data_IF_124023811020
#
_entry.id   IF_124023811020
#
_cell.length_a   1.000
_cell.length_b   1.000
_cell.length_c   1.000
_cell.angle_alpha   90.00
_cell.angle_beta   90.00
_cell.angle_gamma   90.00
#
_symmetry.space_group_name_H-M   'P 1'
#
loop_
_entity.id
_entity.type
_entity.pdbx_description
1 polymer ?
#
# COMPACT_ATOMS: atom_id res chain seq x y z
N UNK A 1 15.22 28.69 -18.38
CA UNK A 1 14.05 27.95 -17.97
C UNK A 1 14.10 27.17 -17.30
N UNK A 2 13.94 26.65 -15.91
CA UNK A 2 13.33 25.18 -15.69
C UNK A 2 12.30 24.29 -16.76
N UNK A 3 12.60 23.32 -17.30
CA UNK A 3 11.84 22.19 -17.89
C UNK A 3 10.96 22.02 -17.47
N UNK A 4 9.50 22.28 -17.04
CA UNK A 4 8.14 21.82 -16.82
C UNK A 4 8.65 20.22 -16.59
N UNK A 5 8.55 19.43 -15.73
CA UNK A 5 8.45 17.81 -15.78
C UNK A 5 7.22 17.72 -16.67
N UNK A 6 7.21 17.15 -17.94
CA UNK A 6 6.45 16.39 -18.45
C UNK A 6 5.47 15.25 -18.16
N UNK A 7 4.38 15.33 -18.78
CA UNK A 7 3.45 14.45 -17.67
C UNK A 7 4.23 13.41 -18.26
N UNK A 8 4.03 12.13 -17.07
CA UNK A 8 4.61 10.65 -17.44
C UNK A 8 4.00 9.88 -17.97
N UNK A 9 4.05 9.35 -19.45
CA UNK A 9 3.29 8.89 -20.26
C UNK A 9 4.00 7.57 -20.62
N UNK A 10 2.90 6.54 -20.63
CA UNK A 10 3.57 5.41 -21.21
C UNK A 10 2.77 4.55 -22.18
N UNK A 11 3.26 4.29 -23.47
CA UNK A 11 2.98 4.48 -24.52
C UNK A 11 2.99 2.85 -25.38
N UNK A 12 1.83 2.27 -25.64
CA UNK A 12 2.07 0.76 -26.45
C UNK A 12 2.80 0.02 -25.55
N UNK A 13 2.64 -0.01 -24.28
CA UNK A 13 3.44 -0.81 -23.14
C UNK A 13 3.25 -1.74 -22.67
N UNK A 14 4.27 -2.56 -23.30
CA UNK A 14 3.72 -4.69 -22.99
C UNK A 14 5.01 -4.81 -22.49
N UNK A 15 4.61 -5.70 -21.62
CA UNK A 15 5.78 -6.68 -20.68
C UNK A 15 5.30 -7.82 -20.65
N UNK A 16 6.43 -8.72 -20.76
CA UNK A 16 6.19 -10.21 -20.16
C UNK A 16 7.71 -10.62 -20.22
N UNK A 17 7.36 -11.38 -19.40
CA UNK A 17 8.81 -12.34 -18.26
C UNK A 17 9.11 -13.33 -18.72
N UNK A 18 10.20 -13.97 -19.22
CA UNK A 18 10.70 -15.27 -19.81
C UNK A 18 9.60 -15.41 -21.43
N UNK A 19 8.99 -16.77 -21.05
CA UNK A 19 7.90 -17.18 -22.08
C UNK A 19 6.81 -17.18 -21.31
N UNK A 20 6.58 -16.93 -20.54
CA UNK A 20 5.57 -16.68 -20.06
C UNK A 20 4.29 -15.63 -20.56
N UNK A 21 2.93 -15.60 -20.36
CA UNK A 21 1.78 -14.77 -20.80
C UNK A 21 2.21 -13.41 -20.96
N UNK A 22 1.61 -12.52 -21.73
CA UNK A 22 1.70 -10.86 -21.60
C UNK A 22 1.42 -10.52 -20.37
N UNK A 23 2.14 -10.11 -19.19
CA UNK A 23 1.47 -9.20 -18.15
C UNK A 23 0.68 -7.64 -18.52
N UNK A 24 1.44 -7.56 -19.43
CA UNK A 24 0.88 -5.59 -19.68
C UNK A 24 0.92 -6.41 -21.31
N UNK A 25 -0.46 -5.67 -22.32
CA UNK A 25 -0.63 -5.79 -23.29
C UNK A 25 -0.77 -4.60 -24.15
N UNK A 26 -0.37 -3.36 -24.25
CA UNK A 26 -0.43 -2.36 -25.44
C UNK A 26 -0.55 -1.68 -24.14
N UNK A 27 -0.35 -0.99 -23.21
CA UNK A 27 -0.92 -0.03 -21.94
C UNK A 27 -0.49 0.87 -22.16
N UNK A 28 -1.63 2.24 -22.27
CA UNK A 28 -1.41 3.37 -22.82
C UNK A 28 -1.51 4.09 -20.99
N UNK A 29 -0.65 4.97 -20.73
CA UNK A 29 -1.20 5.75 -19.71
C UNK A 29 -0.59 7.05 -19.93
N UNK A 30 -1.18 8.35 -19.56
CA UNK A 30 -0.27 9.68 -19.19
C UNK A 30 -1.43 9.80 -17.31
N UNK A 31 0.01 10.34 -17.01
CA UNK A 31 0.03 10.93 -15.68
C UNK A 31 0.48 12.42 -15.52
N UNK A 32 -0.40 13.35 -15.67
CA UNK A 32 -0.30 14.30 -15.62
C UNK A 32 0.47 15.42 -14.14
N UNK A 33 1.18 16.49 -14.62
CA UNK A 33 1.49 17.34 -13.24
C UNK A 33 0.12 17.11 -12.36
N UNK A 34 0.33 17.31 -10.92
CA UNK A 34 -1.12 17.62 -10.01
C UNK A 34 -2.47 16.50 -10.31
N UNK A 35 -2.19 15.49 -11.39
CA UNK A 35 -3.01 14.47 -11.42
C UNK A 35 -2.70 13.44 -10.14
N UNK A 36 -3.85 12.66 -9.68
CA UNK A 36 -3.92 11.66 -9.44
C UNK A 36 -4.44 10.35 -9.94
N UNK A 37 -3.51 9.31 -10.17
CA UNK A 37 -4.63 8.30 -11.18
C UNK A 37 -4.11 6.86 -10.94
N UNK A 38 -5.57 6.35 -10.02
CA UNK A 38 -5.74 5.04 -8.84
C UNK A 38 -5.49 4.06 -9.63
N UNK A 39 -5.27 3.00 -10.00
CA UNK A 39 -4.86 1.41 -10.59
C UNK A 39 -5.65 0.59 -9.48
N UNK A 40 -6.55 0.34 -10.21
CA UNK A 40 -7.08 -1.34 -9.30
C UNK A 40 -7.08 -2.45 -10.07
N UNK A 41 -7.32 -3.87 -9.64
CA UNK A 41 -6.91 -4.73 -10.10
C UNK A 41 -7.05 -6.04 -9.67
N UNK A 42 -7.73 -7.18 -9.82
CA UNK A 42 -7.31 -8.21 -8.97
C UNK A 42 -5.79 -8.41 -8.92
N UNK A 43 -5.42 -10.03 -7.66
CA UNK A 43 -4.09 -10.04 -7.90
C UNK A 43 -3.41 -10.71 -8.84
N UNK A 44 -2.06 -10.60 -9.01
CA UNK A 44 -1.42 -11.21 -11.06
C UNK A 44 -1.95 -10.27 -11.80
N UNK A 45 -3.02 -9.22 -11.78
CA UNK A 45 -3.30 -8.58 -12.66
C UNK A 45 -1.70 -7.81 -13.77
N UNK A 46 -0.86 -7.56 -12.84
CA UNK A 46 0.22 -7.00 -13.41
C UNK A 46 0.51 -5.48 -13.07
N UNK A 47 -0.33 -5.14 -12.14
CA UNK A 47 0.07 -3.23 -11.20
C UNK A 47 0.85 -3.49 -10.56
N UNK A 48 1.73 -4.09 -10.16
CA UNK A 48 2.95 -3.95 -9.44
C UNK A 48 4.40 -3.74 -10.99
N UNK A 49 3.75 -4.55 -12.21
CA UNK A 49 4.93 -4.59 -13.12
C UNK A 49 4.64 -3.00 -13.52
N UNK A 50 3.45 -3.06 -13.72
CA UNK A 50 2.78 -0.96 -14.62
C UNK A 50 3.68 -0.22 -13.53
N UNK A 51 3.53 -0.57 -12.25
CA UNK A 51 4.15 0.60 -11.19
C UNK A 51 5.81 0.78 -11.39
N UNK A 52 6.98 -0.32 -11.43
CA UNK A 52 7.74 -0.96 -11.39
C UNK A 52 8.26 -0.18 -12.92
N UNK A 53 7.25 -0.10 -13.99
CA UNK A 53 8.12 0.27 -15.10
C UNK A 53 8.28 1.81 -14.87
N UNK A 54 6.74 2.29 -14.75
CA UNK A 54 6.89 3.86 -14.36
C UNK A 54 7.90 4.51 -13.38
N UNK A 55 8.20 3.82 -12.00
CA UNK A 55 9.06 4.20 -11.53
C UNK A 55 10.49 4.11 -12.10
N UNK A 56 10.54 3.14 -13.39
CA UNK A 56 12.21 2.79 -13.61
C UNK A 56 12.97 2.19 -13.49
N UNK A 57 12.28 1.52 -12.65
CA UNK A 57 12.97 0.14 -11.84
C UNK A 57 12.65 -0.89 -12.53
N UNK A 58 12.31 -1.26 -13.72
CA UNK A 58 11.89 -2.23 -15.12
C UNK A 58 11.86 -1.15 -16.18
N UNK A 59 12.36 -2.26 -17.13
CA UNK A 59 11.97 -1.86 -18.46
C UNK A 59 11.01 -2.21 -19.23
N UNK A 60 10.36 -1.78 -19.92
CA UNK A 60 9.47 -2.98 -21.05
C UNK A 60 9.22 -3.97 -22.27
N UNK A 61 9.10 -4.60 -22.06
CA UNK A 61 9.51 -5.40 -23.48
C UNK A 61 9.33 -4.61 -25.06
N UNK A 62 8.51 -4.03 -24.95
CA UNK A 62 8.22 -3.28 -25.76
C UNK A 62 7.24 -1.93 -25.68
N UNK A 63 7.05 -0.71 -26.39
CA UNK A 63 6.59 0.06 -26.24
C UNK A 63 7.75 1.51 -25.67
N UNK A 64 7.37 2.23 -25.25
CA UNK A 64 7.90 3.52 -24.73
C UNK A 64 7.78 3.98 -22.78
N UNK A 65 8.81 4.73 -22.24
CA UNK A 65 8.18 5.50 -21.23
C UNK A 65 8.95 7.24 -21.84
N UNK A 66 7.98 7.89 -21.34
CA UNK A 66 8.07 9.42 -21.50
C UNK A 66 8.09 10.23 -20.74
N UNK A 67 9.03 11.43 -20.47
CA UNK A 67 8.53 12.38 -19.32
C UNK A 67 8.57 11.93 -18.06
N UNK A 68 9.27 10.93 -17.45
CA UNK A 68 9.44 11.05 -16.01
C UNK A 68 10.39 11.90 -15.44
N UNK A 69 10.11 11.84 -14.21
CA UNK A 69 10.28 13.19 -13.48
C UNK A 69 11.81 12.54 -13.06
N UNK A 70 12.84 13.72 -13.10
CA UNK A 70 13.95 13.08 -12.45
C UNK A 70 14.04 12.75 -11.08
N UNK A 71 13.22 13.32 -10.34
CA UNK A 71 13.14 12.61 -8.80
C UNK A 71 11.67 11.83 -8.58
N UNK A 72 12.18 10.59 -8.50
CA UNK A 72 10.53 9.43 -8.58
C UNK A 72 10.61 9.29 -6.68
N UNK A 73 9.70 9.15 -6.37
CA UNK A 73 9.41 8.36 -4.50
C UNK A 73 8.61 7.53 -5.24
N UNK A 74 9.18 6.24 -4.79
CA UNK A 74 8.55 4.83 -5.35
C UNK A 74 8.61 4.29 -3.86
N UNK A 75 7.46 3.40 -3.31
CA UNK A 75 7.23 2.76 -2.47
C UNK A 75 6.78 1.26 -3.34
N UNK A 76 7.26 0.06 -3.20
CA UNK A 76 6.97 -1.38 -4.00
C UNK A 76 6.08 -1.46 -2.78
N UNK A 77 5.36 -2.52 -3.01
CA UNK A 77 4.13 -3.98 -2.79
C UNK A 77 4.86 -4.49 -1.25
N UNK A 78 6.10 -4.59 -1.51
CA UNK A 78 7.16 -5.10 -0.67
C UNK A 78 8.30 -4.29 -0.34
N UNK A 79 8.33 -3.60 1.09
CA UNK A 79 9.14 -2.88 1.29
C UNK A 79 10.36 -3.62 1.68
N UNK A 80 11.67 -4.32 1.09
CA UNK A 80 12.73 -4.70 1.97
C UNK A 80 13.73 -4.18 2.98
N UNK A 81 13.63 -3.96 3.89
CA UNK A 81 14.12 -3.83 5.36
C UNK A 81 15.14 -4.88 5.63
N UNK A 82 15.64 -5.16 4.57
CA UNK A 82 17.03 -6.33 5.42
C UNK A 82 18.31 -4.96 5.38
N UNK A 83 18.67 -4.16 5.68
CA UNK A 83 19.67 -3.48 5.69
C UNK A 83 19.36 -3.51 7.21
N UNK A 84 20.96 -3.70 7.85
CA UNK A 84 21.26 -3.49 8.79
C UNK A 84 21.49 -1.95 9.49
N UNK A 85 21.04 -0.77 8.63
CA UNK A 85 21.69 0.31 9.00
C UNK A 85 19.98 0.72 9.76
N UNK A 86 20.42 1.61 10.57
CA UNK A 86 19.30 2.26 11.09
C UNK A 86 18.14 3.30 10.63
N UNK A 87 16.81 2.83 10.62
CA UNK A 87 16.02 3.91 9.61
C UNK A 87 15.87 5.44 9.29
N UNK A 88 16.55 6.01 10.58
CA UNK A 88 16.56 7.07 10.31
C UNK A 88 17.64 7.91 10.21
N UNK A 89 19.45 6.79 9.89
CA UNK A 89 20.61 6.67 9.33
C UNK A 89 19.95 6.28 7.26
N UNK A 90 19.22 5.96 7.36
CA UNK A 90 18.69 5.38 5.73
C UNK A 90 18.02 6.53 5.78
N UNK A 91 17.15 7.28 5.94
CA UNK A 91 16.20 8.19 5.45
C UNK A 91 17.06 9.49 4.99
N UNK A 92 17.86 9.94 6.16
CA UNK A 92 19.22 11.00 5.97
C UNK A 92 20.02 10.69 4.61
N UNK A 93 20.06 9.53 4.57
CA UNK A 93 21.36 8.94 3.35
C UNK A 93 20.33 9.46 2.29
N UNK A 94 19.06 9.27 2.07
CA UNK A 94 18.27 9.37 0.77
C UNK A 94 18.00 11.07 0.93
N UNK A 95 17.78 11.40 1.46
CA UNK A 95 17.37 13.26 1.53
C UNK A 95 18.72 13.41 0.66
N UNK A 96 20.14 13.24 1.10
CA UNK A 96 21.24 13.69 0.92
C UNK A 96 21.45 13.45 -0.82
N UNK A 97 21.16 12.34 -1.25
CA UNK A 97 21.06 11.83 -2.93
C UNK A 97 20.04 12.60 -3.66
N UNK A 98 19.26 13.20 -3.18
CA UNK A 98 18.56 13.66 -3.42
C UNK A 98 18.82 15.69 -3.61
N UNK A 99 19.95 15.79 -2.98
CA UNK A 99 20.47 16.99 -2.90
C UNK A 99 19.29 17.92 -2.01
N UNK A 100 18.57 17.52 -1.05
CA UNK A 100 17.90 18.77 0.00
C UNK A 100 18.82 18.51 1.04
N UNK A 101 17.93 19.25 2.01
CA UNK A 101 18.41 19.36 3.38
C UNK A 101 18.80 18.12 4.05
N UNK A 102 19.61 17.70 4.05
CA UNK A 102 19.33 15.76 4.59
C UNK A 102 19.07 16.39 6.48
N UNK A 103 18.99 17.61 6.85
CA UNK A 103 18.74 17.89 8.07
C UNK A 103 16.98 17.56 8.28
N UNK A 104 16.50 18.71 7.47
CA UNK A 104 15.09 18.96 7.43
C UNK A 104 14.08 17.66 6.79
N UNK A 105 14.68 16.79 5.38
CA UNK A 105 14.37 15.98 5.21
C UNK A 105 14.34 14.70 6.34
N UNK A 106 15.67 14.82 6.93
CA UNK A 106 14.84 13.54 8.36
C UNK A 106 14.21 13.49 9.45
N UNK A 107 14.22 15.05 9.49
CA UNK A 107 13.57 15.63 10.26
C UNK A 107 11.68 15.46 9.61
N UNK A 108 11.03 15.75 8.20
CA UNK A 108 10.09 15.77 8.23
C UNK A 108 9.83 14.14 7.92
N UNK A 109 10.47 13.39 7.65
CA UNK A 109 10.71 11.67 7.54
C UNK A 109 10.11 11.27 9.50
N UNK A 110 11.01 12.22 10.00
CA UNK A 110 10.49 11.72 11.68
C UNK A 110 9.19 11.80 11.84
N UNK A 111 8.68 13.25 11.57
CA UNK A 111 6.81 13.47 11.80
C UNK A 111 6.41 12.61 11.00
N UNK A 112 6.64 12.11 9.86
CA UNK A 112 5.41 11.73 9.06
C UNK A 112 5.77 9.73 10.03
N UNK A 113 6.59 9.15 10.24
CA UNK A 113 6.85 7.98 10.99
C UNK A 113 6.01 7.91 12.33
N UNK A 114 5.95 9.37 12.82
CA UNK A 114 5.31 9.61 14.27
C UNK A 114 3.75 9.38 14.04
N UNK A 115 3.24 10.42 12.76
CA UNK A 115 2.21 10.48 12.36
C UNK A 115 1.12 9.01 11.51
N UNK A 116 2.24 8.52 11.04
CA UNK A 116 1.81 7.21 10.90
C UNK A 116 1.71 5.92 12.39
N UNK A 117 1.93 6.06 13.42
CA UNK A 117 2.01 5.55 14.12
C UNK A 117 3.42 4.63 14.57
N UNK A 118 4.62 4.73 13.87
CA UNK A 118 5.47 3.31 13.92
C UNK A 118 5.68 3.56 15.76
N UNK A 119 6.10 2.23 15.69
CA UNK A 119 6.03 1.91 17.05
C UNK A 119 7.96 1.20 17.73
N UNK A 120 8.48 2.34 18.22
CA UNK A 120 10.01 1.60 18.57
C UNK A 120 10.84 2.79 17.79
N UNK A 121 12.17 2.88 18.17
CA UNK A 121 13.07 3.54 17.82
C UNK A 121 13.53 3.10 16.70
N UNK A 122 13.80 4.54 16.06
CA UNK A 122 14.35 4.94 14.72
C UNK A 122 15.95 4.22 14.31
N UNK A 123 16.15 4.32 15.70
CA UNK A 123 17.59 3.92 15.81
C UNK A 123 17.82 2.40 15.64
N UNK A 124 16.58 1.35 15.54
CA UNK A 124 16.86 0.39 15.32
C UNK A 124 17.56 -0.09 13.85
N UNK A 125 18.01 -1.34 13.36
CA UNK A 125 18.41 -1.68 12.12
C UNK A 125 17.56 -1.98 11.73
N UNK A 126 17.25 -1.46 10.22
CA UNK A 126 15.77 -1.71 9.53
C UNK A 126 15.53 -3.56 9.56
N UNK A 127 16.56 -4.06 9.24
CA UNK A 127 16.75 -5.89 9.50
C UNK A 127 15.86 -6.22 10.89
N UNK A 128 15.61 -5.52 11.84
CA UNK A 128 14.83 -5.73 13.05
C UNK A 128 13.27 -5.37 13.28
N UNK A 129 12.89 -4.76 12.08
CA UNK A 129 11.43 -4.10 12.03
C UNK A 129 10.95 -5.12 11.90
N UNK A 130 9.55 -4.82 12.46
CA UNK A 130 8.05 -5.29 11.81
C UNK A 130 7.76 -5.31 10.24
N UNK A 131 7.02 -6.10 9.93
CA UNK A 131 6.95 -5.21 8.47
C UNK A 131 6.20 -4.28 8.44
N UNK A 132 4.69 -4.15 9.05
CA UNK A 132 4.28 -2.69 9.31
C UNK A 132 5.06 -2.08 9.38
N UNK A 133 6.45 -1.71 10.45
CA UNK A 133 6.76 -0.50 10.42
C UNK A 133 8.05 -0.49 9.42
N UNK A 134 8.34 -1.50 8.59
CA UNK A 134 8.91 -1.19 7.26
C UNK A 134 8.19 -0.86 6.29
N UNK A 135 6.70 -1.33 6.52
CA UNK A 135 6.45 -0.12 5.49
C UNK A 135 5.92 1.20 5.43
N UNK A 136 5.99 1.30 6.50
CA UNK A 136 6.18 2.81 7.33
C UNK A 136 7.29 4.05 7.14
N UNK A 137 8.60 3.35 7.02
CA UNK A 137 9.66 3.41 6.62
C UNK A 137 9.90 4.09 5.42
N UNK A 138 9.18 2.67 4.11
CA UNK A 138 8.75 3.05 2.80
C UNK A 138 8.53 3.62 2.26
N UNK A 139 7.11 4.52 3.01
CA UNK A 139 6.34 5.80 3.14
C UNK A 139 7.06 6.91 2.89
N UNK A 140 7.77 6.53 3.97
CA UNK A 140 8.45 7.81 4.63
C UNK A 140 9.71 8.35 3.69
N UNK A 141 10.70 7.10 2.97
CA UNK A 141 11.63 7.27 1.72
C UNK A 141 10.69 7.54 0.56
N UNK A 142 9.38 7.47 0.30
CA UNK A 142 9.17 7.86 -0.86
C UNK A 142 8.52 9.13 -0.69
N UNK A 143 7.63 9.81 0.28
CA UNK A 143 7.14 10.87 0.30
C UNK A 143 8.23 12.26 0.91
N UNK A 144 9.16 11.36 1.38
CA UNK A 144 10.31 12.92 1.92
C UNK A 144 11.13 13.52 1.17
N UNK A 145 10.84 12.95 -0.19
CA UNK A 145 11.89 14.10 -1.04
C UNK A 145 10.40 14.48 -2.21
N UNK A 146 10.94 15.68 -2.63
CA UNK A 146 9.98 16.32 -3.60
C UNK A 146 10.49 15.80 -5.07
N UNK A 147 9.10 15.01 -4.60
CA UNK A 147 9.58 13.90 -5.85
C UNK A 147 8.53 14.74 -6.79
N UNK A 148 8.92 14.61 -8.23
CA UNK A 148 7.86 15.21 -9.14
C UNK A 148 6.91 13.91 -10.08
N UNK A 149 7.06 12.84 -9.49
CA UNK A 149 6.43 11.98 -9.67
C UNK A 149 6.48 11.09 -8.37
N UNK A 150 4.96 10.48 -8.03
CA UNK A 150 5.35 10.04 -7.20
C UNK A 150 4.16 8.30 -7.09
N UNK A 151 5.10 6.90 -7.18
CA UNK A 151 4.68 5.98 -7.20
C UNK A 151 4.47 5.13 -6.32
N UNK A 152 2.99 4.31 -6.02
CA UNK A 152 2.93 3.79 -4.58
C UNK A 152 1.95 2.85 -4.91
N UNK A 153 2.62 1.65 -4.35
CA UNK A 153 2.12 0.04 -4.99
C UNK A 153 1.65 -0.48 -3.49
N UNK A 154 0.27 -0.54 -3.30
CA UNK A 154 -0.70 -1.18 -1.91
C UNK A 154 -0.45 -0.23 -1.06
N UNK A 155 0.18 1.37 -0.84
CA UNK A 155 0.37 2.16 0.02
C UNK A 155 -0.34 1.71 1.30
N UNK A 156 -1.42 1.76 1.35
CA UNK A 156 -2.63 1.46 2.28
C UNK A 156 -2.59 -0.19 3.19
N UNK A 157 -2.04 -0.83 2.83
CA UNK A 157 -2.12 -2.38 3.31
C UNK A 157 -1.45 -2.40 4.50
N UNK A 158 -2.16 -2.89 5.49
CA UNK A 158 -1.56 -2.83 6.73
C UNK A 158 -1.58 -1.95 7.82
N UNK A 159 -1.81 -0.42 6.93
CA UNK A 159 -2.28 0.75 7.72
C UNK A 159 -3.56 0.65 8.69
N UNK A 160 -3.71 1.08 9.83
CA UNK A 160 -5.08 1.55 10.70
C UNK A 160 -5.49 2.66 10.19
N UNK A 161 -6.74 2.63 11.08
CA UNK A 161 -7.52 4.00 10.16
C UNK A 161 -6.58 4.98 10.00
N UNK A 162 -6.54 5.65 11.10
CA UNK A 162 -6.07 6.80 11.48
C UNK A 162 -4.33 7.16 10.70
N UNK A 163 -3.72 6.04 10.51
CA UNK A 163 -2.28 6.15 9.29
C UNK A 163 -2.67 6.28 8.50
N UNK A 164 -4.04 5.57 8.07
CA UNK A 164 -4.44 5.57 6.18
C UNK A 164 -5.02 7.04 5.68
N UNK A 165 -5.87 7.74 6.76
CA UNK A 165 -6.14 8.94 6.86
C UNK A 165 -5.02 10.25 6.52
N UNK A 166 -3.71 9.75 7.58
CA UNK A 166 -2.62 10.64 7.33
C UNK A 166 -2.01 10.43 5.86
N UNK A 167 -2.11 9.46 5.72
CA UNK A 167 -1.52 8.95 4.07
C UNK A 167 -2.27 9.42 2.88
N UNK A 168 -3.46 9.77 3.11
CA UNK A 168 -4.31 10.49 1.81
C UNK A 168 -4.59 11.77 2.17
N UNK A 169 -3.98 12.33 3.41
CA UNK A 169 -3.53 13.94 3.15
C UNK A 169 -2.30 14.15 2.67
N UNK A 170 -1.44 13.10 3.01
CA UNK A 170 0.09 13.43 2.38
C UNK A 170 -0.07 13.35 1.05
N UNK A 171 -0.79 12.10 0.06
CA UNK A 171 -1.06 12.00 -1.25
C UNK A 171 -1.37 13.20 -1.64
N UNK A 172 -2.73 13.41 -1.03
CA UNK A 172 -3.31 14.51 -1.61
C UNK A 172 -2.17 15.96 -2.19
N UNK A 173 -1.63 16.62 -0.67
CA UNK A 173 -0.52 17.42 -0.91
C UNK A 173 0.47 17.06 -1.54
N UNK A 174 0.86 16.03 -1.70
CA UNK A 174 2.07 15.65 -2.70
C UNK A 174 1.44 16.20 -4.31
N UNK A 175 0.22 16.06 -5.14
CA UNK A 175 -0.05 16.29 -5.87
C UNK A 175 -0.59 18.11 -5.77
N UNK A 176 -1.26 18.36 -5.28
CA UNK A 176 -1.15 19.90 -4.94
C UNK A 176 -0.02 20.56 -5.03
N UNK A 177 0.99 20.12 -4.34
CA UNK A 177 2.37 20.72 -4.91
C UNK A 177 3.33 20.71 -6.40
N UNK A 178 2.40 19.63 -7.08
CA UNK A 178 3.07 19.77 -8.20
C UNK A 178 3.19 18.47 -8.68
N UNK A 179 3.41 17.65 -7.65
CA UNK A 179 3.61 15.23 -8.64
C UNK A 179 2.73 15.15 -9.17
N UNK A 180 3.30 13.98 -10.39
CA UNK A 180 2.35 13.11 -10.89
C UNK A 180 2.24 12.11 -9.74
N UNK A 181 0.85 11.69 -9.00
CA UNK A 181 0.83 10.77 -8.23
C UNK A 181 0.08 9.22 -9.27
N UNK A 182 0.73 8.61 -9.29
CA UNK A 182 0.44 6.87 -9.69
C UNK A 182 0.04 5.90 -8.66
N UNK A 183 -0.40 5.53 -7.85
CA UNK A 183 -0.85 4.63 -6.65
C UNK A 183 -1.81 3.18 -6.92
N UNK A 184 -1.43 2.12 -6.93
CA UNK A 184 -2.48 0.60 -6.64
C UNK A 184 -3.03 0.77 -5.10
N UNK A 185 -4.01 0.37 -5.39
CA UNK A 185 -5.27 0.24 -4.12
C UNK A 185 -6.06 -1.36 -4.84
N UNK A 186 -6.27 -1.93 -3.03
CA UNK A 186 -7.27 -2.87 -3.33
C UNK A 186 -8.01 -3.34 -2.41
N UNK A 187 -8.03 -2.02 -1.33
CA UNK A 187 -8.76 -1.84 -0.20
C UNK A 187 -9.96 -1.17 -0.62
N UNK A 188 -9.64 -0.01 -1.60
CA UNK A 188 -10.79 0.81 -1.79
C UNK A 188 -10.58 2.14 -0.58
N UNK A 189 -9.56 2.42 -0.11
CA UNK A 189 -8.94 3.56 0.51
C UNK A 189 -8.51 4.66 -0.40
N UNK A 190 -7.97 4.61 -1.52
CA UNK A 190 -7.86 5.76 -2.22
C UNK A 190 -9.23 6.04 -3.09
N UNK A 191 -10.08 6.10 -2.93
CA UNK A 191 -11.66 6.23 -3.33
C UNK A 191 -11.89 7.47 -2.58
N UNK A 192 -11.54 8.26 -1.21
CA UNK A 192 -11.30 9.10 -0.97
C UNK A 192 -10.50 10.28 -1.11
N UNK A 193 -9.72 9.59 -2.08
CA UNK A 193 -8.34 10.94 -2.83
C UNK A 193 -9.43 11.68 -3.78
N UNK A 194 -9.26 12.89 -3.60
CA UNK A 194 -10.01 13.98 -4.26
C UNK A 194 -9.79 13.78 -5.32
N UNK A 195 -10.60 14.17 -6.48
CA UNK A 195 -9.82 14.19 -8.20
C UNK A 195 -9.41 13.68 -8.79
N UNK A 196 -9.42 12.36 -8.00
CA UNK A 196 -8.12 11.00 -8.70
C UNK A 196 -8.83 10.36 -9.91
N UNK A 197 -8.01 9.95 -10.72
CA UNK A 197 -8.67 9.49 -12.17
C UNK A 197 -8.93 7.58 -11.52
N UNK A 198 -9.59 7.27 -11.53
CA UNK A 198 -9.66 5.40 -11.34
C UNK A 198 -9.30 4.87 -12.70
N UNK A 199 -8.59 3.75 -12.72
CA UNK A 199 -8.48 2.78 -13.96
C UNK A 199 -8.33 1.62 -13.42
N UNK A 200 -8.84 0.92 -13.92
CA UNK A 200 -8.53 -0.98 -13.87
C UNK A 200 -7.84 -1.51 -14.64
N UNK A 201 -7.01 -2.47 -14.40
CA UNK A 201 -6.05 -3.09 -15.07
C UNK A 201 -6.41 -4.87 -14.69
N UNK A 202 -6.72 -5.29 -16.11
CA UNK A 202 -7.13 -6.19 -16.24
C UNK A 202 -6.91 -7.46 -17.60
N UNK A 203 -6.78 -8.60 -17.54
CA UNK A 203 -6.05 -9.20 -19.07
C UNK A 203 -4.69 -8.10 -19.86
N UNK A 204 -4.31 -7.62 -19.20
CA UNK A 204 -3.20 -6.84 -19.25
C UNK A 204 -3.15 -5.06 -19.87
N UNK A 205 -4.65 -5.33 -20.10
CA UNK A 205 -4.87 -4.15 -20.46
C UNK A 205 -5.65 -2.73 -19.07
N UNK A 206 -5.50 -1.89 -19.64
CA UNK A 206 -6.10 -0.17 -18.89
C UNK A 206 -7.28 -0.21 -18.95
N UNK A 207 -8.10 0.33 -18.35
CA UNK A 207 -9.76 0.79 -18.61
C UNK A 207 -9.90 1.81 -17.90
N UNK A 208 -10.76 2.92 -18.33
CA UNK A 208 -11.63 3.91 -16.80
C UNK A 208 -12.45 2.67 -16.59
N UNK A 209 -12.85 3.34 -15.10
CA UNK A 209 -13.27 2.41 -13.69
C UNK A 209 -13.57 3.36 -13.23
N UNK A 210 -15.07 3.20 -12.84
CA UNK A 210 -15.81 4.25 -11.45
C UNK A 210 -14.69 3.83 -10.23
N UNK A 211 -14.46 5.31 -9.23
CA UNK A 211 -14.08 5.03 -7.80
C UNK A 211 -14.52 3.87 -7.51
N UNK A 212 -13.65 2.81 -6.71
CA UNK A 212 -14.55 1.72 -5.87
C UNK A 212 -14.09 1.85 -4.60
N UNK A 213 -15.17 2.53 -4.14
CA UNK A 213 -15.55 2.77 -2.68
C UNK A 213 -14.89 1.56 -1.59
N UNK A 214 -14.71 1.66 -0.66
CA UNK A 214 -14.17 0.13 0.06
C UNK A 214 -15.24 -0.82 0.03
N UNK A 215 -15.28 -1.44 -0.88
CA UNK A 215 -15.91 -2.41 -0.66
C UNK A 215 -15.82 -3.81 0.72
N UNK A 216 -16.64 -4.27 1.78
CA UNK A 216 -16.16 -4.71 2.56
C UNK A 216 -14.42 -5.66 2.26
N UNK A 217 -14.22 -5.09 3.39
CA UNK A 217 -12.44 -5.45 3.89
C UNK A 217 -12.53 -7.25 3.82
N UNK A 218 -11.67 -7.48 2.42
CA UNK A 218 -11.65 -9.08 2.70
C UNK A 218 -11.83 -9.58 3.86
N UNK A 219 -12.53 -10.66 3.99
CA UNK A 219 -12.73 -11.18 5.42
C UNK A 219 -11.81 -12.20 5.54
N UNK A 220 -11.58 -12.95 6.35
CA UNK A 220 -11.21 -14.02 6.76
C UNK A 220 -12.21 -14.72 7.81
N UNK A 221 -11.87 -15.83 7.83
CA UNK A 221 -13.21 -16.57 8.74
C UNK A 221 -11.90 -16.91 9.78
N UNK A 222 -11.88 -16.99 11.05
CA UNK A 222 -11.13 -17.04 12.12
C UNK A 222 -11.88 -18.15 12.96
N UNK A 223 -12.08 -19.86 13.32
CA UNK A 223 -12.03 -19.98 13.97
C UNK A 223 -11.36 -20.72 15.12
N UNK A 224 -11.92 -20.05 16.48
CA UNK A 224 -11.45 -20.36 18.18
C UNK A 224 -11.86 -21.47 18.98
N UNK A 225 -11.74 -21.83 19.54
CA UNK A 225 -12.08 -22.69 20.65
C UNK A 225 -11.44 -21.80 21.69
N UNK A 226 -12.09 -21.66 22.55
CA UNK A 226 -12.24 -20.88 24.52
C UNK A 226 -12.29 -21.65 25.48
N UNK A 227 -11.80 -21.82 26.61
CA UNK A 227 -12.13 -22.16 27.36
C UNK A 227 -13.21 -21.33 28.25
N UNK A 228 -13.34 -20.01 28.08
CA UNK A 228 -14.00 -19.44 28.57
C UNK A 228 -15.41 -20.05 28.25
N UNK A 229 -16.70 -19.28 28.47
CA UNK A 229 -18.09 -19.32 28.03
C UNK A 229 -17.95 -18.94 26.44
N UNK A 230 -18.74 -19.09 25.47
CA UNK A 230 -18.58 -18.26 24.36
C UNK A 230 -19.39 -17.29 24.38
N UNK A 231 -20.35 -16.65 24.89
CA UNK A 231 -20.88 -15.53 25.26
C UNK A 231 -19.82 -14.23 25.92
N UNK A 232 -19.06 -14.89 26.73
CA UNK A 232 -18.04 -13.70 27.51
C UNK A 232 -16.77 -13.76 26.41
N UNK A 233 -16.06 -14.49 25.86
CA UNK A 233 -15.05 -14.58 25.08
C UNK A 233 -15.91 -14.12 23.67
N UNK A 234 -17.02 -13.59 23.50
CA UNK A 234 -17.41 -12.89 22.02
C UNK A 234 -17.66 -11.48 22.58
N UNK A 235 -18.14 -11.32 23.97
CA UNK A 235 -18.08 -10.13 24.58
C UNK A 235 -16.54 -9.26 24.64
N UNK A 236 -15.45 -10.17 24.97
CA UNK A 236 -14.55 -9.51 25.12
C UNK A 236 -13.46 -9.37 23.68
N UNK A 237 -13.84 -10.18 22.95
CA UNK A 237 -13.14 -10.08 21.08
C UNK A 237 -14.30 -9.29 20.65
N UNK A 238 -15.66 -8.62 20.62
CA UNK A 238 -16.45 -7.75 20.70
C UNK A 238 -15.46 -5.80 19.67
N UNK A 239 -14.60 -5.64 20.25
CA UNK A 239 -14.10 -4.52 19.93
C UNK A 239 -13.41 -5.03 18.55
N UNK A 240 -13.30 -6.08 18.07
CA UNK A 240 -12.65 -6.23 17.13
C UNK A 240 -13.61 -6.88 15.79
N UNK A 241 -14.51 -7.55 16.06
CA UNK A 241 -15.39 -8.08 15.17
C UNK A 241 -17.00 -8.45 16.12
N UNK A 242 -18.25 -8.46 15.41
CA UNK A 242 -19.42 -9.65 15.84
C UNK A 242 -19.28 -10.63 15.93
N UNK A 243 -19.02 -11.64 17.01
CA UNK A 243 -18.65 -12.92 16.87
C UNK A 243 -19.93 -13.43 16.73
N UNK A 244 -20.52 -14.44 16.08
CA UNK A 244 -21.49 -15.69 16.48
C UNK A 244 -21.34 -17.13 17.26
N UNK A 245 -21.48 -17.12 18.40
CA UNK A 245 -21.13 -18.57 19.17
C UNK A 245 -21.67 -19.83 17.92
N UNK A 246 -21.16 -21.06 17.77
CA UNK A 246 -21.17 -21.87 17.15
C UNK A 246 -20.86 -23.04 17.62
N UNK A 247 -21.78 -23.14 19.13
CA UNK A 247 -21.74 -24.52 19.64
C UNK A 247 -20.25 -23.70 20.27
N UNK A 248 -19.83 -25.00 20.68
CA UNK A 248 -18.22 -24.41 21.15
C UNK A 248 -17.23 -24.41 21.20
N UNK A 249 -17.04 -23.30 19.60
CA UNK A 249 -16.23 -23.10 18.88
C UNK A 249 -17.27 -21.25 18.52
N UNK A 250 -16.28 -20.60 18.27
CA UNK A 250 -16.42 -18.97 17.72
C UNK A 250 -16.00 -18.90 16.46
N UNK A 251 -16.85 -18.63 15.51
CA UNK A 251 -16.72 -18.35 13.83
C UNK A 251 -16.79 -16.84 13.84
N UNK A 252 -16.12 -16.07 13.32
CA UNK A 252 -15.19 -15.00 13.38
C UNK A 252 -15.32 -14.64 11.93
N UNK A 253 -15.60 -13.58 11.03
CA UNK A 253 -15.95 -12.65 10.24
C UNK A 253 -14.44 -11.36 10.00
N UNK A 254 -13.42 -11.75 10.29
CA UNK A 254 -12.95 -10.48 10.39
C UNK A 254 -12.09 -9.84 9.40
N UNK A 255 -12.21 -8.85 9.34
CA UNK A 255 -11.35 -7.90 7.93
C UNK A 255 -9.82 -8.34 8.28
N UNK A 256 -9.13 -8.51 6.98
CA UNK A 256 -7.90 -9.21 6.78
C UNK A 256 -6.89 -8.43 7.91
N UNK A 257 -7.50 -6.74 7.56
CA UNK A 257 -6.22 -5.96 8.26
C UNK A 257 -6.19 -5.72 9.91
N UNK A 258 -7.36 -6.75 10.26
CA UNK A 258 -7.51 -7.01 12.04
C UNK A 258 -7.30 -8.21 12.47
N UNK A 259 -6.96 -8.93 11.68
CA UNK A 259 -7.15 -10.31 12.29
C UNK A 259 -5.73 -10.52 12.67
N UNK A 260 -4.79 -9.76 13.02
CA UNK A 260 -3.27 -10.36 13.65
C UNK A 260 -3.63 -9.89 14.75
N UNK A 261 -4.43 -8.77 15.24
CA UNK A 261 -5.38 -7.99 16.49
C UNK A 261 -5.72 -8.83 17.29
N UNK A 262 -6.94 -9.18 16.19
CA UNK A 262 -7.64 -10.55 17.20
C UNK A 262 -7.16 -11.69 17.42
N UNK A 263 -5.93 -12.19 16.83
CA UNK A 263 -5.25 -13.71 17.07
C UNK A 263 -4.82 -13.22 18.56
N UNK A 264 -4.11 -12.19 18.43
CA UNK A 264 -3.59 -11.69 19.70
C UNK A 264 -3.90 -11.87 20.91
N UNK A 265 -5.22 -11.18 20.65
CA UNK A 265 -6.34 -10.94 21.82
C UNK A 265 -7.10 -12.40 22.37
N UNK A 266 -6.89 -13.12 21.04
CA UNK A 266 -8.07 -14.26 21.67
C UNK A 266 -6.65 -15.36 22.09
N UNK A 267 -5.28 -14.84 21.73
CA UNK A 267 -3.99 -16.00 22.26
C UNK A 267 -4.24 -15.67 24.04
N UNK A 268 -4.07 -14.08 24.13
CA UNK A 268 -4.31 -13.81 25.80
C UNK A 268 -5.39 -14.03 26.24
N UNK A 269 -6.62 -14.24 26.29
CA UNK A 269 -7.75 -14.65 26.33
C UNK A 269 -7.77 -16.40 26.80
N UNK A 270 -6.63 -17.18 26.33
CA UNK A 270 -6.50 -18.33 26.75
C UNK A 270 -7.27 -19.39 25.09
N UNK A 271 -7.31 -18.95 24.28
CA UNK A 271 -8.22 -19.05 23.44
C UNK A 271 -7.51 -20.35 22.66
N UNK A 272 -7.59 -21.39 21.44
CA UNK A 272 -6.48 -21.72 20.84
C UNK A 272 -7.44 -21.61 19.56
N UNK A 273 -6.47 -20.94 18.29
CA UNK A 273 -6.38 -20.56 16.99
C UNK A 273 -7.06 -22.48 15.95
N UNK A 274 -8.10 -22.78 15.57
CA UNK A 274 -8.43 -24.03 14.99
C UNK A 274 -8.41 -23.75 13.46
N UNK A 275 -8.69 -22.76 12.81
CA UNK A 275 -8.28 -22.04 11.32
C UNK A 275 -8.25 -20.73 10.89
N UNK A 276 -7.40 -19.91 10.02
CA UNK A 276 -7.83 -18.96 9.68
C UNK A 276 -7.77 -19.03 7.61
N UNK A 277 -8.98 -18.60 7.41
CA UNK A 277 -9.24 -19.22 6.22
C UNK A 277 -9.73 -17.76 5.68
N UNK A 278 -9.40 -17.42 4.02
CA UNK A 278 -9.88 -16.77 3.34
C UNK A 278 -11.74 -16.78 3.37
N UNK A 279 -12.56 -16.00 3.96
CA UNK A 279 -14.06 -15.91 3.41
C UNK A 279 -13.90 -16.24 2.11
N UNK A 280 -15.31 -17.04 1.73
CA UNK A 280 -15.39 -17.47 0.11
C UNK A 280 -16.24 -16.45 0.05
N UNK A 281 -16.19 -15.33 -1.12
CA UNK A 281 -16.81 -14.55 -1.56
C UNK A 281 -17.88 -15.27 -1.98
N UNK A 282 -19.39 -14.96 -1.51
CA UNK A 282 -20.68 -15.08 -2.25
C UNK A 282 -20.59 -14.33 -4.04
N UNK A 283 -20.66 -15.65 -4.59
CA UNK A 283 -20.67 -15.40 -6.12
C UNK A 283 -22.41 -14.72 -6.15
N UNK A 284 -22.13 -13.27 -6.49
CA UNK A 284 -23.44 -12.34 -7.09
C UNK A 284 -24.24 -13.62 -7.67
N UNK A 285 -25.38 -13.64 -7.24
CA UNK A 285 -26.39 -14.64 -8.04
C UNK A 285 -27.09 -13.94 -8.76
#
# INVERSE_FOLDING_TARGET
MPVRPGALRLEAVHKRYGRAPEVLAGVDLAVAPREIVVVAGPNGSGKSTLLRIAAGSSRPTSGRVRGRAPVVGYLPDRFSAQLRMPAAVYLRHLAALHRENAAAAAESAGELLEALGFVGSTRTPMSGLSEGNAQKVGLAQALCCSAGLLVLDEPWSGLDAPAAQVLLGRVAAAAQDGASVLVTDHTGTAAALPRARHLRLQGGELRPSPPQPNGPAPLVVVELWCPLDPAQAAAALAPFVRAAPAGDRLVLHVPVGRSDALLRAALDLGCSILSVTPAARDAPR
#
